data_IF_091878527423
#
_entry.id   IF_091878527423
#
_cell.length_a   1.000
_cell.length_b   1.000
_cell.length_c   1.000
_cell.angle_alpha   90.00
_cell.angle_beta   90.00
_cell.angle_gamma   90.00
#
_symmetry.space_group_name_H-M   'P 1'
#
loop_
_entity.id
_entity.type
_entity.pdbx_description
1 polymer ?
#
# COMPACT_ATOMS: atom_id res chain seq x y z
N UNK A 1 -16.95 2.91 -7.16
CA UNK A 1 -16.16 1.71 -6.64
C UNK A 1 -15.02 1.44 -7.47
N UNK A 2 -14.25 1.95 -7.26
CA UNK A 2 -12.94 1.63 -8.58
C UNK A 2 -11.90 0.83 -8.11
N UNK A 3 -12.00 -0.10 -9.32
CA UNK A 3 -10.74 -1.68 -8.62
C UNK A 3 -9.72 -1.50 -9.50
N UNK A 4 -8.52 -1.94 -9.51
CA UNK A 4 -7.61 -2.10 -10.16
C UNK A 4 -6.82 -3.46 -9.65
N UNK A 5 -6.70 -4.32 -10.71
CA UNK A 5 -5.57 -5.55 -10.27
C UNK A 5 -4.28 -5.19 -10.21
N UNK A 6 -3.06 -5.32 -9.71
CA UNK A 6 -2.11 -5.41 -9.36
C UNK A 6 -1.52 -6.35 -9.01
N UNK A 7 0.27 -6.28 -9.10
CA UNK A 7 1.12 -6.82 -8.64
C UNK A 7 2.05 -7.08 -7.63
N UNK A 8 2.35 -7.81 -6.54
CA UNK A 8 3.64 -7.00 -5.54
C UNK A 8 4.81 -7.71 -6.19
N UNK A 9 5.43 -6.12 -6.49
CA UNK A 9 6.81 -6.66 -6.70
C UNK A 9 7.93 -6.65 -5.58
N UNK A 10 8.83 -7.72 -5.74
CA UNK A 10 9.94 -8.30 -5.06
C UNK A 10 11.39 -8.11 -5.09
N UNK A 11 12.13 -7.72 -4.43
CA UNK A 11 13.18 -6.88 -4.70
C UNK A 11 14.09 -7.54 -3.39
N UNK A 12 15.48 -7.49 -4.07
CA UNK A 12 16.89 -7.99 -2.99
C UNK A 12 16.86 -6.51 -2.24
N UNK A 13 16.92 -6.88 -0.55
CA UNK A 13 17.00 -5.95 0.49
C UNK A 13 18.24 -6.24 1.00
N UNK A 14 19.68 -5.88 0.83
CA UNK A 14 19.80 -6.25 1.88
C UNK A 14 20.80 -7.72 1.37
N UNK A 15 20.55 -8.35 2.99
CA UNK A 15 20.45 -9.96 2.90
C UNK A 15 19.03 -10.32 3.39
N UNK A 16 18.13 -10.14 2.64
CA UNK A 16 16.68 -10.26 2.87
C UNK A 16 15.78 -10.10 1.45
N UNK A 17 14.30 -10.24 1.26
CA UNK A 17 13.65 -9.88 0.53
C UNK A 17 12.92 -8.68 0.67
N UNK A 18 13.05 -8.20 -0.04
CA UNK A 18 11.59 -6.87 0.34
C UNK A 18 10.62 -7.02 -0.84
N UNK A 19 9.19 -6.64 -0.49
CA UNK A 19 8.25 -6.68 -1.44
C UNK A 19 7.48 -4.99 -1.39
N UNK A 20 6.83 -4.64 -2.17
CA UNK A 20 6.13 -3.58 -2.48
C UNK A 20 5.38 -3.76 -3.29
N UNK A 21 4.08 -3.13 -2.92
CA UNK A 21 2.52 -2.53 -3.86
C UNK A 21 2.45 -1.03 -4.03
N UNK A 22 1.88 -1.24 -5.48
CA UNK A 22 1.86 0.31 -5.96
C UNK A 22 0.60 0.70 -5.56
N UNK A 23 0.47 1.75 -4.98
CA UNK A 23 -0.69 2.34 -5.05
C UNK A 23 -0.93 3.70 -6.24
N UNK A 24 -2.53 3.65 -6.56
CA UNK A 24 -2.28 4.56 -7.79
C UNK A 24 -2.29 6.08 -7.24
N UNK A 25 -1.47 7.05 -7.61
CA UNK A 25 -1.42 8.39 -7.32
C UNK A 25 -2.73 8.67 -6.75
N UNK A 26 -3.61 8.51 -7.92
CA UNK A 26 -5.26 9.24 -7.88
C UNK A 26 -5.62 9.00 -6.22
N UNK A 27 -5.32 7.80 -5.87
CA UNK A 27 -5.80 7.16 -4.67
C UNK A 27 -5.24 7.93 -3.84
N UNK A 28 -4.01 8.11 -3.22
CA UNK A 28 -3.04 8.44 -2.93
C UNK A 28 -3.41 10.29 -2.76
N UNK A 29 -3.59 10.97 -3.37
CA UNK A 29 -4.18 12.35 -3.70
C UNK A 29 -5.54 12.61 -3.21
N UNK A 30 -6.71 11.27 -3.88
CA UNK A 30 -7.67 11.22 -2.60
C UNK A 30 -8.20 10.98 -1.27
N UNK A 31 -6.52 10.66 -1.07
CA UNK A 31 -6.84 10.19 0.58
C UNK A 31 -5.86 11.48 1.36
N UNK A 32 -5.68 12.44 0.71
CA UNK A 32 -4.74 13.34 1.09
C UNK A 32 -3.52 13.09 1.32
N UNK A 33 -2.71 12.23 0.69
CA UNK A 33 -1.13 11.84 1.37
C UNK A 33 -0.50 12.67 0.54
N UNK A 34 0.32 12.77 0.81
CA UNK A 34 1.34 14.21 0.48
C UNK A 34 3.22 13.22 0.44
N UNK A 35 4.01 14.12 -0.26
CA UNK A 35 4.97 13.64 -0.08
C UNK A 35 5.71 14.54 1.50
N UNK A 36 5.11 15.20 2.19
CA UNK A 36 5.53 15.73 3.40
C UNK A 36 4.09 15.54 4.44
N UNK A 37 3.25 14.84 3.87
CA UNK A 37 2.13 14.17 4.86
C UNK A 37 2.01 12.51 3.95
N UNK A 38 3.19 11.89 4.53
CA UNK A 38 2.86 10.12 4.15
C UNK A 38 2.58 8.80 5.14
N UNK A 39 2.28 9.56 6.05
CA UNK A 39 1.84 8.53 7.01
C UNK A 39 0.88 7.94 6.81
N UNK A 40 0.70 6.62 7.00
CA UNK A 40 0.22 5.58 7.11
C UNK A 40 -0.33 4.43 7.65
N UNK A 41 -1.50 3.46 7.84
CA UNK A 41 -1.64 2.57 8.87
C UNK A 41 -2.07 1.32 7.63
N UNK A 42 -1.46 0.32 8.08
CA UNK A 42 -1.71 -0.93 7.39
C UNK A 42 -2.29 -2.11 8.29
N UNK A 43 -3.17 -2.33 8.12
CA UNK A 43 -4.04 -3.63 9.04
C UNK A 43 -4.35 -4.54 7.94
N UNK A 44 -3.88 -5.90 9.05
CA UNK A 44 -4.29 -7.38 7.92
C UNK A 44 -5.23 -7.81 8.35
N UNK A 45 -6.15 -7.81 8.13
CA UNK A 45 -7.27 -8.61 8.34
C UNK A 45 -7.29 -10.27 8.04
N UNK A 46 -7.21 -11.30 8.87
CA UNK A 46 -6.83 -12.53 8.99
C UNK A 46 -8.16 -13.20 8.17
N UNK A 47 -9.58 -12.98 8.69
CA UNK A 47 -10.56 -13.82 8.32
C UNK A 47 -10.71 -13.56 6.80
N UNK A 48 -10.84 -12.20 6.53
CA UNK A 48 -11.17 -11.93 4.87
C UNK A 48 -9.76 -11.65 4.30
N UNK A 49 -8.59 -12.15 4.69
CA UNK A 49 -7.36 -12.32 3.73
C UNK A 49 -6.99 -10.92 3.10
N UNK A 50 -7.31 -9.79 3.70
CA UNK A 50 -7.57 -8.16 3.23
C UNK A 50 -5.99 -7.55 3.81
N UNK A 51 -5.38 -6.45 3.28
CA UNK A 51 -4.84 -5.64 3.51
C UNK A 51 -5.48 -4.42 4.07
N UNK A 52 -5.79 -3.82 4.58
CA UNK A 52 -6.28 -2.80 4.74
C UNK A 52 -5.83 -1.61 4.90
N UNK A 53 -5.35 -0.71 4.12
CA UNK A 53 -4.47 0.87 3.83
C UNK A 53 -5.40 2.28 4.64
N UNK A 54 -5.06 2.73 5.45
CA UNK A 54 -5.69 3.98 5.92
C UNK A 54 -4.74 5.37 6.41
N UNK A 55 -5.33 6.15 6.18
CA UNK A 55 -4.14 7.51 6.57
C UNK A 55 -4.21 7.79 7.82
N UNK A 56 -3.39 7.94 8.43
CA UNK A 56 -2.64 8.10 9.49
C UNK A 56 -3.31 9.53 10.18
#
# INVERSE_FOLDING_TARGET
>A
MERRDGKVSFHKSGSGRGAKVTIPIPWLRKMGISEEDREITFTFDEEASKVIIEKK
#
